data_IF_229142611869
#
_entry.id   IF_229142611869
#
_cell.length_a   1.000
_cell.length_b   1.000
_cell.length_c   1.000
_cell.angle_alpha   90.00
_cell.angle_beta   90.00
_cell.angle_gamma   90.00
#
_symmetry.space_group_name_H-M   'P 1'
#
loop_
_entity.id
_entity.type
_entity.pdbx_description
1 polymer ?
#
# COMPACT_ATOMS: atom_id res chain seq x y z
N UNK A 1 9.90 9.11 -15.06
CA UNK A 1 9.63 8.18 -14.48
C UNK A 1 8.75 9.12 -13.28
N UNK A 2 7.52 8.44 -12.22
CA UNK A 2 7.37 9.09 -11.15
C UNK A 2 7.74 7.84 -10.40
N UNK A 3 8.14 8.68 -9.03
CA UNK A 3 8.60 8.04 -8.06
C UNK A 3 7.43 6.94 -7.46
N UNK A 4 7.62 5.82 -6.54
CA UNK A 4 7.17 4.64 -5.99
C UNK A 4 6.07 5.66 -4.76
N UNK A 5 5.20 5.12 -4.58
CA UNK A 5 4.18 5.42 -3.39
C UNK A 5 4.65 3.90 -1.95
N UNK A 6 5.34 4.79 -0.79
CA UNK A 6 5.02 3.60 0.00
C UNK A 6 4.26 4.08 1.09
N UNK A 7 3.94 2.79 1.42
CA UNK A 7 2.96 2.23 2.37
C UNK A 7 3.73 1.45 3.30
N UNK A 8 3.42 2.28 4.85
CA UNK A 8 4.05 1.48 6.09
C UNK A 8 2.62 1.13 6.42
N UNK A 9 2.29 0.17 6.95
CA UNK A 9 1.38 -0.53 8.20
C UNK A 9 1.72 -1.61 9.45
N UNK A 10 0.99 -1.38 10.08
CA UNK A 10 1.13 -2.38 11.16
C UNK A 10 0.82 -3.74 10.98
N UNK A 11 1.40 -5.42 11.30
CA UNK A 11 1.39 -6.35 11.04
C UNK A 11 -0.15 -6.43 11.19
N UNK A 12 -0.84 -6.00 12.05
CA UNK A 12 -2.22 -6.83 12.53
C UNK A 12 -2.76 -6.37 11.76
N UNK A 13 -4.25 -7.00 11.28
CA UNK A 13 -5.41 -7.25 10.40
C UNK A 13 -6.30 -5.93 10.12
N UNK A 14 -6.15 -5.28 11.43
CA UNK A 14 -6.70 -3.69 11.60
C UNK A 14 -6.20 -2.70 10.50
N UNK A 15 -4.95 -2.63 10.43
CA UNK A 15 -3.69 -1.79 9.89
C UNK A 15 -3.21 -2.65 8.30
N UNK A 16 -2.98 -3.99 7.92
CA UNK A 16 -3.05 -4.48 7.17
C UNK A 16 -4.02 -4.46 5.98
N UNK A 17 -4.98 -5.25 6.79
CA UNK A 17 -6.38 -4.72 5.38
C UNK A 17 -6.45 -3.79 4.99
N UNK A 18 -6.80 -2.34 5.89
CA UNK A 18 -7.02 -1.42 5.22
C UNK A 18 -6.01 -0.97 4.35
N UNK A 19 -4.50 -1.19 4.68
CA UNK A 19 -3.12 -0.61 3.82
C UNK A 19 -3.59 -1.43 2.13
N UNK A 20 -3.88 -2.72 2.21
CA UNK A 20 -4.08 -3.42 1.54
C UNK A 20 -4.82 -3.04 0.37
N UNK A 21 -5.85 -2.42 0.36
CA UNK A 21 -6.97 -2.13 -0.13
C UNK A 21 -6.72 -1.03 -0.78
N UNK A 22 -5.83 0.29 -0.03
CA UNK A 22 -5.46 1.12 -0.57
C UNK A 22 -4.39 1.22 -1.07
N UNK A 23 -3.42 0.01 -1.36
CA UNK A 23 -2.54 -0.11 -2.51
C UNK A 23 -3.03 -0.76 -3.70
N UNK A 24 -3.87 -1.71 -3.33
CA UNK A 24 -4.58 -1.77 -4.70
C UNK A 24 -5.59 -1.07 -5.14
N UNK A 25 -6.50 0.14 -4.27
CA UNK A 25 -6.87 1.11 -5.26
C UNK A 25 -5.66 1.81 -6.22
N UNK A 26 -4.85 2.35 -5.34
CA UNK A 26 -3.69 2.75 -6.38
C UNK A 26 -3.18 2.31 -7.07
N UNK A 27 -2.54 0.96 -7.02
CA UNK A 27 -2.37 0.09 -8.15
C UNK A 27 -3.33 0.01 -9.55
N UNK A 28 -4.76 0.14 -9.44
CA UNK A 28 -5.42 0.45 -10.20
C UNK A 28 -5.67 1.27 -11.10
N UNK A 29 -5.28 2.53 -10.05
CA UNK A 29 -4.85 4.31 -11.00
C UNK A 29 -3.65 4.15 -11.54
N UNK A 30 -3.08 3.36 -11.68
CA UNK A 30 -1.41 3.08 -12.39
C UNK A 30 -0.31 3.68 -11.13
N UNK A 31 -0.43 3.72 -10.47
CA UNK A 31 0.69 4.05 -9.63
C UNK A 31 1.78 2.76 -9.15
N UNK A 32 3.28 3.12 -9.11
CA UNK A 32 3.39 1.82 -8.73
C UNK A 32 3.62 2.16 -6.92
N UNK A 33 3.24 1.27 -5.88
CA UNK A 33 2.96 0.88 -5.09
C UNK A 33 4.01 -0.10 -4.21
N UNK A 34 4.49 0.54 -3.17
CA UNK A 34 5.42 -0.64 -2.16
C UNK A 34 4.68 -0.75 -0.81
N UNK A 35 4.40 -1.98 -0.47
CA UNK A 35 3.37 -2.04 0.91
C UNK A 35 4.61 -2.58 2.09
N UNK A 36 4.61 -2.50 2.86
CA UNK A 36 5.50 -2.63 3.78
C UNK A 36 4.83 -2.82 5.45
N UNK A 37 4.92 -3.99 6.05
CA UNK A 37 4.84 -4.43 6.92
C UNK A 37 6.07 -4.17 8.37
N UNK A 38 5.98 -4.05 9.69
CA UNK A 38 6.45 -4.79 10.75
C UNK A 38 6.99 -6.05 10.41
#
# INVERSE_FOLDING_TARGET
MTAPIVIAAGGTGGHFFPAEALAAALMARGHRVVLMTD
#
